data_IF_580110077966
#
_entry.id   IF_580110077966
#
_cell.length_a   1.000
_cell.length_b   1.000
_cell.length_c   1.000
_cell.angle_alpha   90.00
_cell.angle_beta   90.00
_cell.angle_gamma   90.00
#
_symmetry.space_group_name_H-M   'P 1'
#
loop_
_entity.id
_entity.type
_entity.pdbx_description
1 polymer ?
#
# COMPACT_ATOMS: atom_id res chain seq x y z
N UNK A 1 -20.57 -1.98 -13.45
CA UNK A 1 -19.74 -2.37 -14.15
C UNK A 1 -18.76 -1.56 -14.40
N UNK A 2 -18.73 -0.46 -15.07
CA UNK A 2 -17.40 0.86 -14.97
C UNK A 2 -17.51 1.80 -13.82
N UNK A 3 -18.39 2.06 -12.77
CA UNK A 3 -18.34 2.71 -11.23
C UNK A 3 -17.80 1.54 -10.56
N UNK A 4 -18.13 0.18 -10.72
CA UNK A 4 -17.21 -0.62 -9.60
C UNK A 4 -16.38 -0.70 -9.22
N UNK A 5 -15.19 -0.78 -10.58
CA UNK A 5 -14.20 -0.71 -11.07
C UNK A 5 -13.50 0.61 -10.70
N UNK A 6 -14.03 1.75 -10.48
CA UNK A 6 -13.51 2.98 -9.64
C UNK A 6 -13.58 2.90 -8.99
N UNK A 7 -14.60 2.79 -7.97
CA UNK A 7 -14.88 2.80 -6.92
C UNK A 7 -13.42 1.58 -6.04
N UNK A 8 -13.78 0.79 -6.44
CA UNK A 8 -12.48 -0.74 -6.03
C UNK A 8 -11.23 0.11 -6.14
N UNK A 9 -10.84 0.46 -7.35
CA UNK A 9 -9.53 1.82 -7.42
C UNK A 9 -9.79 2.66 -6.35
N UNK A 10 -10.32 3.37 -6.31
CA UNK A 10 -10.36 4.47 -5.51
C UNK A 10 -9.81 3.92 -3.87
N UNK A 11 -10.93 2.81 -3.19
CA UNK A 11 -10.31 2.23 -2.50
C UNK A 11 -9.12 2.02 -2.26
N UNK A 12 -8.50 0.87 -2.96
CA UNK A 12 -6.94 0.47 -3.15
C UNK A 12 -6.45 1.51 -3.23
N UNK A 13 -6.43 2.58 -4.25
CA UNK A 13 -6.02 4.13 -3.74
C UNK A 13 -5.25 4.56 -2.95
N UNK A 14 -6.59 4.84 -2.12
CA UNK A 14 -6.26 5.46 -0.55
C UNK A 14 -6.03 4.45 0.70
N UNK A 15 -5.78 3.11 0.71
CA UNK A 15 -4.97 2.41 1.19
C UNK A 15 -3.71 2.40 0.52
N UNK A 16 -3.28 2.10 -0.27
CA UNK A 16 -1.82 2.53 -1.07
C UNK A 16 -1.55 3.93 -0.62
N UNK A 17 -1.95 5.16 -0.93
CA UNK A 17 -1.38 6.27 -0.41
C UNK A 17 -1.17 6.67 1.32
N UNK A 18 -2.63 6.23 2.49
CA UNK A 18 -1.93 5.95 3.46
C UNK A 18 -0.87 5.12 4.12
N UNK A 19 -0.74 4.19 3.46
CA UNK A 19 0.65 2.81 3.81
C UNK A 19 1.89 3.88 3.60
N UNK A 20 1.81 4.89 2.62
CA UNK A 20 2.95 5.54 2.90
C UNK A 20 3.77 6.52 3.64
N UNK A 21 2.93 6.66 4.37
CA UNK A 21 3.05 7.57 5.33
C UNK A 21 3.93 6.78 7.20
N UNK A 22 4.66 7.78 7.31
CA UNK A 22 5.60 7.06 8.52
C UNK A 22 4.65 6.39 9.23
N UNK A 23 4.84 5.13 10.19
CA UNK A 23 4.15 4.37 11.09
C UNK A 23 3.02 3.73 10.75
N UNK A 24 1.76 3.89 9.82
CA UNK A 24 0.57 3.85 9.51
C UNK A 24 0.82 1.58 8.74
N UNK A 25 1.28 1.54 9.95
CA UNK A 25 1.15 0.09 9.93
C UNK A 25 -0.31 -1.14 9.64
N UNK A 26 -1.08 -0.39 10.10
CA UNK A 26 -2.58 -0.80 9.69
C UNK A 26 -2.97 -1.00 8.13
N UNK A 27 -2.63 0.21 7.65
CA UNK A 27 -2.72 0.23 6.00
C UNK A 27 -1.95 -0.66 5.33
N UNK A 28 -0.86 -0.97 5.76
CA UNK A 28 -0.08 -2.12 5.66
C UNK A 28 -0.73 -3.12 5.34
N UNK A 29 -0.77 -3.61 6.73
CA UNK A 29 -1.28 -4.92 6.97
C UNK A 29 -2.93 -4.79 6.14
N UNK A 30 -3.42 -4.41 5.93
CA UNK A 30 -4.78 -4.13 5.39
C UNK A 30 -4.76 -4.95 3.69
N UNK A 31 -3.32 -4.18 3.02
CA UNK A 31 -2.77 -4.31 1.99
C UNK A 31 -1.87 -5.86 1.80
N UNK A 32 -2.24 -6.24 2.50
CA UNK A 32 -1.59 -7.87 2.98
C UNK A 32 -2.73 -8.67 2.70
N UNK A 33 -3.64 -8.01 3.25
CA UNK A 33 -5.42 -8.82 3.39
C UNK A 33 -5.71 -9.52 2.24
N UNK A 34 -6.57 -10.60 2.22
CA UNK A 34 -6.76 -11.35 1.28
C UNK A 34 -7.81 -10.24 0.53
N UNK A 35 -8.36 -9.11 1.32
CA UNK A 35 -9.47 -8.46 0.21
C UNK A 35 -8.28 -7.87 -0.66
N UNK A 36 -7.34 -7.22 0.10
CA UNK A 36 -6.72 -6.45 -1.25
C UNK A 36 -6.44 -6.78 -1.90
N UNK A 37 -5.72 -8.35 -1.98
CA UNK A 37 -5.30 -9.47 -3.05
C UNK A 37 -6.34 -9.37 -4.21
N UNK A 38 -7.37 -9.67 -3.36
CA UNK A 38 -8.56 -9.55 -4.84
C UNK A 38 -8.96 -8.46 -5.53
N UNK A 39 -8.95 -7.15 -4.41
CA UNK A 39 -8.87 -5.86 -5.47
C UNK A 39 -7.57 -5.57 -6.34
N UNK A 40 -6.62 -6.02 -6.19
CA UNK A 40 -5.88 -6.51 -7.47
C UNK A 40 -5.85 -6.50 -8.04
N UNK A 41 -6.23 -8.17 -8.36
CA UNK A 41 -6.57 -8.98 -9.32
C UNK A 41 -7.77 -8.63 -10.26
N UNK A 42 -9.06 -7.92 -9.68
CA UNK A 42 -10.11 -7.26 -10.39
C UNK A 42 -9.62 -6.00 -11.01
N UNK A 43 -8.30 -5.67 -10.83
CA UNK A 43 -7.35 -4.60 -11.46
C UNK A 43 -6.37 -4.68 -12.33
N UNK A 44 -6.75 -6.38 -12.86
CA UNK A 44 -5.44 -6.90 -13.81
C UNK A 44 -4.13 -6.67 -13.02
N UNK A 45 -3.64 -6.48 -11.61
CA UNK A 45 -2.73 -6.31 -10.91
C UNK A 45 -2.38 -7.66 -10.19
N UNK A 46 -0.93 -8.57 -10.47
CA UNK A 46 -0.20 -9.09 -9.66
C UNK A 46 -0.20 -8.69 -8.20
N UNK A 47 -0.96 -9.57 -7.43
CA UNK A 47 -0.32 -9.24 -5.69
C UNK A 47 0.85 -9.01 -5.17
N UNK A 48 1.49 -10.45 -5.18
CA UNK A 48 2.75 -10.16 -5.06
C UNK A 48 3.78 -9.64 -5.62
N UNK A 49 3.93 -9.25 -6.87
CA UNK A 49 4.29 -8.01 -7.54
C UNK A 49 4.16 -6.98 -6.85
N UNK A 50 3.24 -6.50 -6.28
CA UNK A 50 2.33 -5.03 -6.11
C UNK A 50 3.02 -4.82 -4.66
N UNK A 51 2.76 -6.32 -4.09
CA UNK A 51 3.31 -5.55 -2.59
C UNK A 51 4.62 -6.13 -2.10
N UNK A 52 5.78 -6.79 -3.49
CA UNK A 52 7.34 -6.53 -3.11
C UNK A 52 7.66 -5.13 -3.44
N UNK A 53 6.89 -4.57 -4.24
CA UNK A 53 7.08 -2.85 -4.64
C UNK A 53 6.73 -2.14 -3.71
N UNK A 54 5.68 -2.68 -3.13
CA UNK A 54 5.27 -1.49 -1.54
C UNK A 54 6.02 -1.81 -0.61
N UNK A 55 6.33 -3.09 -0.17
CA UNK A 55 7.76 -2.78 0.19
C UNK A 55 8.58 -2.72 0.49
N UNK A 56 9.36 -2.27 -0.44
CA UNK A 56 10.75 -1.52 -1.16
C UNK A 56 10.24 -0.56 -0.82
N UNK A 57 8.80 0.22 -1.06
CA UNK A 57 8.83 1.61 -1.13
C UNK A 57 9.22 1.72 0.59
N UNK A 58 7.94 0.85 1.73
CA UNK A 58 8.17 1.51 3.25
C UNK A 58 9.42 1.18 3.85
N UNK A 59 10.12 0.34 3.22
CA UNK A 59 11.53 0.57 3.98
C UNK A 59 12.67 1.66 3.69
N UNK A 60 12.34 2.21 2.31
CA UNK A 60 12.73 3.55 2.38
C UNK A 60 12.47 4.58 2.78
N UNK A 61 11.22 4.90 3.18
CA UNK A 61 10.43 5.68 4.28
C UNK A 61 10.98 5.60 5.39
N UNK A 62 10.69 4.58 6.05
CA UNK A 62 11.09 4.33 7.44
C UNK A 62 12.80 4.28 7.69
N UNK A 63 13.35 3.92 6.61
CA UNK A 63 15.13 3.99 6.77
C UNK A 63 14.97 5.54 6.47
N UNK A 64 14.31 6.25 6.28
CA UNK A 64 14.62 7.82 5.84
C UNK A 64 13.95 8.62 7.08
N UNK A 65 12.93 8.46 7.49
CA UNK A 65 12.50 8.95 8.87
C UNK A 65 13.76 8.16 10.41
N UNK A 66 14.12 7.26 10.54
CA UNK A 66 15.01 7.25 11.08
C UNK A 66 16.02 7.45 11.55
N UNK A 67 16.79 7.99 9.94
CA UNK A 67 17.49 8.95 10.26
C UNK A 67 17.38 10.68 10.45
N UNK A 68 16.44 11.04 10.06
CA UNK A 68 15.61 12.54 10.79
C UNK A 68 15.91 12.38 12.64
N UNK A 69 15.40 10.86 13.06
CA UNK A 69 15.34 10.93 14.16
C UNK A 69 17.21 10.85 15.19
N UNK A 70 17.32 9.86 14.13
CA UNK A 70 18.60 10.52 15.11
C UNK A 70 20.08 12.02 14.70
N UNK A 71 19.25 12.87 13.76
CA UNK A 71 19.82 14.11 13.85
C UNK A 71 19.39 15.24 14.09
N UNK A 72 18.25 14.91 14.88
CA UNK A 72 17.59 15.73 15.86
C UNK A 72 17.81 15.29 17.63
#
# INVERSE_FOLDING_TARGET
MLHDRQFIATVLLDAVETSFRPGELEARRWLHGWLACRLFLLLDIPPDAALERLEAKWMRIDGNQRKKEELH
#
